data_IF_053406044709
#
_entry.id   IF_053406044709
#
_cell.length_a   1.000
_cell.length_b   1.000
_cell.length_c   1.000
_cell.angle_alpha   90.00
_cell.angle_beta   90.00
_cell.angle_gamma   90.00
#
_symmetry.space_group_name_H-M   'P 1'
#
loop_
_entity.id
_entity.type
_entity.pdbx_description
1 polymer ?
#
# COMPACT_ATOMS: atom_id res chain seq x y z
N UNK A 1 -7.40 5.21 -28.17
CA UNK A 1 -8.98 5.04 -27.79
C UNK A 1 -8.44 4.84 -26.48
N UNK A 2 -8.23 5.63 -25.33
CA UNK A 2 -7.93 5.07 -23.65
C UNK A 2 -9.20 4.48 -23.48
N UNK A 3 -8.82 3.03 -23.35
CA UNK A 3 -10.09 2.27 -22.60
C UNK A 3 -10.00 2.77 -21.05
N UNK A 4 -11.33 3.48 -20.70
CA UNK A 4 -11.42 3.41 -19.53
C UNK A 4 -11.22 2.15 -18.56
N UNK A 5 -10.32 2.57 -17.92
CA UNK A 5 -10.27 1.32 -17.29
C UNK A 5 -11.18 0.91 -16.34
N UNK A 6 -11.57 -0.40 -16.04
CA UNK A 6 -12.36 -0.75 -14.79
C UNK A 6 -12.10 -0.29 -13.67
N UNK A 7 -13.08 -0.34 -13.01
CA UNK A 7 -13.31 0.45 -11.53
C UNK A 7 -11.72 -0.57 -10.79
N UNK A 8 -12.25 -1.35 -10.67
CA UNK A 8 -10.85 -2.33 -9.88
C UNK A 8 -9.70 -2.27 -10.19
N UNK A 9 -9.37 -1.97 -11.99
CA UNK A 9 -8.05 -1.86 -12.16
C UNK A 9 -7.57 -0.03 -11.50
N UNK A 10 -8.70 0.69 -11.83
CA UNK A 10 -8.19 1.93 -11.45
C UNK A 10 -7.74 2.00 -9.47
N UNK A 11 -8.49 1.33 -8.88
CA UNK A 11 -8.27 0.96 -7.46
C UNK A 11 -7.12 0.15 -7.33
N UNK A 12 -6.95 -0.51 -8.20
CA UNK A 12 -5.03 -1.56 -8.24
C UNK A 12 -4.14 -0.13 -8.41
N UNK A 13 -4.43 0.59 -9.46
CA UNK A 13 -3.33 1.50 -9.88
C UNK A 13 -3.00 2.73 -9.07
N UNK A 14 -4.38 3.14 -7.84
CA UNK A 14 -4.24 3.81 -7.13
C UNK A 14 -3.20 3.28 -5.86
N UNK A 15 -3.58 1.98 -5.30
CA UNK A 15 -3.18 0.97 -4.61
C UNK A 15 -1.34 0.85 -4.96
N UNK A 16 -1.07 1.18 -5.74
CA UNK A 16 0.20 0.85 -6.13
C UNK A 16 0.67 2.06 -5.58
N UNK A 17 0.45 3.67 -5.36
CA UNK A 17 1.03 4.61 -5.15
C UNK A 17 1.34 4.44 -3.56
N UNK A 18 0.60 3.35 -2.90
CA UNK A 18 0.97 2.95 -1.24
C UNK A 18 2.36 2.89 -1.01
N UNK A 19 2.47 2.79 -0.02
CA UNK A 19 4.11 2.48 0.11
C UNK A 19 3.87 1.02 0.80
N UNK A 20 2.78 0.84 1.20
CA UNK A 20 2.93 -0.92 1.51
C UNK A 20 2.20 -2.00 0.46
N UNK A 21 2.68 -1.10 -1.04
CA UNK A 21 2.68 -1.88 -1.95
C UNK A 21 3.83 -1.29 -2.87
N UNK A 22 4.89 -0.81 -2.35
CA UNK A 22 6.30 -0.17 -3.04
C UNK A 22 7.08 -1.40 -3.75
N UNK A 23 6.72 -2.69 -2.56
CA UNK A 23 7.76 -3.42 -3.35
C UNK A 23 7.60 -4.38 -4.30
N UNK A 24 6.35 -4.03 -5.39
CA UNK A 24 5.94 -4.54 -6.47
C UNK A 24 6.77 -3.85 -7.36
N UNK A 25 7.84 -5.35 -7.89
CA UNK A 25 8.92 -4.57 -8.72
C UNK A 25 8.31 -4.87 -10.84
N UNK A 26 7.02 -5.20 -10.53
CA UNK A 26 6.38 -5.08 -12.21
C UNK A 26 5.36 -3.92 -12.15
N UNK A 27 5.16 -2.74 -13.20
CA UNK A 27 4.03 -2.13 -13.35
C UNK A 27 3.15 -2.84 -13.88
N UNK A 28 2.79 -4.18 -14.60
CA UNK A 28 1.54 -4.63 -14.93
C UNK A 28 1.87 -6.14 -13.97
N UNK A 29 0.97 -6.23 -13.15
CA UNK A 29 0.59 -7.60 -12.49
C UNK A 29 -0.07 -6.84 -10.91
N UNK A 30 -0.30 -8.34 -10.63
CA UNK A 30 -1.08 -8.35 -9.21
C UNK A 30 -0.23 -7.16 -8.20
N UNK A 31 -0.20 -6.60 -7.26
CA UNK A 31 0.08 -6.04 -6.17
C UNK A 31 0.25 -7.05 -5.28
N UNK A 32 1.79 -6.87 -4.85
CA UNK A 32 1.80 -7.51 -3.40
C UNK A 32 1.84 -6.75 -1.84
N UNK A 33 1.24 -6.90 -0.99
CA UNK A 33 1.63 -6.51 0.34
C UNK A 33 2.50 -6.78 1.25
N UNK A 34 3.59 -5.59 1.20
CA UNK A 34 4.79 -5.77 2.04
C UNK A 34 4.72 -6.99 2.98
N UNK A 35 4.03 -6.30 4.17
CA UNK A 35 4.42 -7.17 5.62
C UNK A 35 2.96 -8.55 5.57
N UNK A 36 2.42 -8.62 4.68
CA UNK A 36 1.09 -9.44 4.62
C UNK A 36 1.44 -10.68 3.46
N UNK A 37 2.01 -10.61 2.48
CA UNK A 37 2.20 -11.49 1.32
C UNK A 37 0.79 -11.50 0.24
N UNK A 38 -0.24 -10.94 0.96
CA UNK A 38 -1.20 -10.83 0.50
C UNK A 38 -1.37 -10.56 -1.27
N UNK A 39 -1.80 -11.18 -2.35
CA UNK A 39 -1.90 -10.30 -3.59
C UNK A 39 -3.12 -10.07 -3.70
N UNK A 40 -3.05 -9.15 -4.43
CA UNK A 40 -4.12 -8.01 -4.63
C UNK A 40 -4.37 -8.12 -6.28
N UNK A 41 -5.26 -8.57 -6.64
CA UNK A 41 -5.93 -8.66 -8.29
C UNK A 41 -7.27 -7.65 -8.41
N UNK A 42 -7.24 -7.40 -9.45
CA UNK A 42 -8.48 -6.41 -10.27
C UNK A 42 -9.78 -7.76 -10.27
N UNK A 43 -10.66 -7.91 -9.98
CA UNK A 43 -11.62 -9.59 -10.13
C UNK A 43 -12.49 -8.99 -11.39
N UNK A 44 -13.66 -9.57 -11.50
CA UNK A 44 -14.57 -9.14 -12.56
C UNK A 44 -14.43 -9.38 -13.94
N UNK A 45 -15.57 -10.55 -14.39
CA UNK A 45 -15.72 -10.78 -15.82
C UNK A 45 -15.44 -9.32 -16.82
N UNK A 46 -14.18 -9.85 -17.56
CA UNK A 46 -13.68 -8.05 -18.64
C UNK A 46 -14.61 -7.81 -19.62
N UNK A 47 -15.79 -8.50 -19.71
CA UNK A 47 -17.05 -7.95 -20.68
C UNK A 47 -18.16 -7.40 -20.03
N UNK A 48 -18.40 -7.06 -18.53
CA UNK A 48 -19.72 -7.00 -18.14
C UNK A 48 -19.29 -5.44 -18.21
N UNK A 49 -20.04 -4.37 -18.53
CA UNK A 49 -20.00 -3.26 -18.79
C UNK A 49 -20.80 -2.16 -17.30
N UNK A 50 -21.69 -3.02 -16.38
CA UNK A 50 -22.20 -2.46 -15.36
C UNK A 50 -21.54 -3.05 -14.44
N UNK A 51 -20.34 -3.12 -14.17
CA UNK A 51 -19.75 -3.33 -12.84
C UNK A 51 -19.11 -1.75 -12.59
N UNK A 52 -19.82 -1.32 -11.77
CA UNK A 52 -19.90 -0.15 -10.68
C UNK A 52 -19.10 -0.02 -9.40
N UNK A 53 -19.30 -1.26 -8.84
CA UNK A 53 -18.76 -1.53 -7.43
C UNK A 53 -17.82 -1.95 -7.44
N UNK A 54 -16.90 -2.32 -8.29
CA UNK A 54 -15.70 -2.48 -8.33
C UNK A 54 -14.56 -3.32 -7.17
N UNK A 55 -14.82 -4.97 -7.48
CA UNK A 55 -14.45 -5.91 -6.79
C UNK A 55 -12.96 -6.08 -6.74
N UNK A 56 -12.33 -6.83 -6.02
CA UNK A 56 -10.92 -6.66 -5.57
C UNK A 56 -11.01 -8.54 -5.32
N UNK A 57 -10.15 -9.09 -6.02
CA UNK A 57 -9.66 -10.49 -5.34
C UNK A 57 -8.42 -10.75 -4.40
N UNK A 58 -8.11 -10.80 -3.49
CA UNK A 58 -7.47 -11.63 -2.60
C UNK A 58 -6.93 -12.60 -2.48
N UNK A 59 -5.78 -13.18 -2.28
CA UNK A 59 -5.17 -14.43 -2.70
C UNK A 59 -3.60 -14.21 -1.47
N UNK A 60 -4.11 -14.96 -0.42
CA UNK A 60 -2.89 -14.93 0.71
C UNK A 60 -2.07 -16.29 0.68
N UNK A 61 -1.19 -16.14 1.13
CA UNK A 61 -0.04 -16.94 1.38
C UNK A 61 -0.59 -18.38 1.58
N UNK A 62 -0.55 -19.35 1.26
CA UNK A 62 -1.43 -20.92 0.97
C UNK A 62 -2.23 -21.00 0.33
N UNK A 63 -2.96 -20.23 -0.53
CA UNK A 63 -3.60 -19.78 -1.53
C UNK A 63 -5.38 -19.81 -1.50
N UNK A 64 -5.64 -19.58 -0.28
CA UNK A 64 -7.09 -18.64 0.24
C UNK A 64 -7.37 -17.64 -0.92
N UNK A 65 -8.64 -17.78 -1.12
CA UNK A 65 -9.18 -16.61 -2.04
C UNK A 65 -10.23 -15.65 -1.60
N UNK A 66 -10.19 -14.58 -1.55
CA UNK A 66 -11.31 -13.66 -0.88
C UNK A 66 -11.88 -12.41 -2.12
N UNK A 67 -13.27 -12.29 -2.47
CA UNK A 67 -13.39 -11.28 -2.99
C UNK A 67 -13.62 -9.76 -2.05
N UNK A 68 -13.43 -8.80 -2.37
CA UNK A 68 -13.71 -7.40 -1.39
C UNK A 68 -13.76 -6.19 -1.89
N UNK A 69 -14.69 -5.26 -1.34
CA UNK A 69 -14.93 -4.36 -2.07
C UNK A 69 -14.23 -3.17 -2.39
N UNK A 70 -13.70 -2.62 -3.63
CA UNK A 70 -12.27 -2.55 -4.13
C UNK A 70 -12.47 -1.01 -2.87
N UNK A 71 -13.74 -0.24 -2.79
CA UNK A 71 -13.33 1.07 -2.17
C UNK A 71 -13.18 1.09 -0.84
N UNK A 72 -14.17 -0.26 -0.02
CA UNK A 72 -13.46 -0.54 1.25
C UNK A 72 -12.36 -0.77 1.85
N UNK A 73 -11.76 -1.60 0.98
CA UNK A 73 -10.79 -1.84 1.03
C UNK A 73 -9.63 -1.07 0.72
N UNK A 74 -9.59 0.03 0.09
CA UNK A 74 -8.80 0.91 -0.38
C UNK A 74 -8.81 2.22 0.56
N UNK A 75 -9.93 2.50 1.76
CA UNK A 75 -9.96 3.38 2.40
C UNK A 75 -9.07 2.69 3.61
N UNK A 76 -9.20 1.57 4.08
CA UNK A 76 -8.39 0.82 4.50
C UNK A 76 -6.76 0.48 4.01
N UNK A 77 -6.39 0.50 3.69
CA UNK A 77 -4.64 0.81 2.71
C UNK A 77 -4.44 1.94 2.84
N UNK A 78 -5.43 3.34 2.79
CA UNK A 78 -5.02 4.56 2.71
C UNK A 78 -4.58 5.09 4.30
N UNK A 79 -5.40 4.53 5.45
CA UNK A 79 -5.22 4.45 6.73
C UNK A 79 -3.90 3.58 7.13
N UNK A 80 -3.71 3.13 6.33
CA UNK A 80 -2.42 1.90 6.80
C UNK A 80 -0.98 2.79 6.57
N UNK A 81 -1.39 3.24 5.42
CA UNK A 81 -0.05 4.28 4.53
C UNK A 81 -0.16 5.17 4.83
N UNK A 82 -1.29 5.84 5.82
CA UNK A 82 -1.20 7.41 6.67
C UNK A 82 -0.06 7.56 7.91
N UNK A 83 -0.62 6.03 8.31
CA UNK A 83 0.52 5.59 9.55
C UNK A 83 1.59 5.12 9.27
N UNK A 84 2.23 4.48 8.53
CA UNK A 84 3.20 3.88 7.91
C UNK A 84 4.18 5.37 7.70
N UNK A 85 3.46 6.46 6.75
CA UNK A 85 4.07 7.72 6.66
C UNK A 85 4.73 8.97 8.07
N UNK A 86 3.16 8.61 8.58
CA UNK A 86 3.29 9.41 10.24
C UNK A 86 4.46 8.37 11.29
N UNK A 87 4.88 7.85 11.00
CA UNK A 87 5.41 6.77 11.82
C UNK A 87 7.02 6.64 11.36
N UNK A 88 7.05 6.91 10.43
CA UNK A 88 8.72 6.84 9.48
C UNK A 88 9.28 8.14 8.96
N UNK A 89 8.09 9.00 9.42
CA UNK A 89 8.79 10.69 8.30
C UNK A 89 7.87 11.70 9.32
N UNK A 90 7.93 11.96 10.71
CA UNK A 90 6.79 12.26 11.51
C UNK A 90 7.50 13.89 11.01
N UNK A 91 8.23 13.94 10.91
CA UNK A 91 8.46 16.01 10.39
C UNK A 91 8.21 15.90 9.03
N UNK A 92 7.58 15.46 7.87
CA UNK A 92 7.30 15.68 6.79
C UNK A 92 5.70 16.26 7.55
N UNK A 93 5.38 16.20 8.19
CA UNK A 93 4.08 16.60 8.96
C UNK A 93 3.90 17.38 9.41
N UNK A 94 5.10 18.06 10.29
CA UNK A 94 5.20 19.24 10.75
C UNK A 94 4.99 18.21 12.39
N UNK A 95 5.26 17.34 12.55
CA UNK A 95 5.40 16.77 13.86
C UNK A 95 6.58 17.31 14.59
N UNK A 96 6.46 18.24 15.17
CA UNK A 96 8.47 18.57 15.87
C UNK A 96 8.69 17.17 16.98
N UNK A 97 10.39 17.10 17.66
CA UNK A 97 10.22 15.93 17.97
C UNK A 97 9.92 15.90 19.28
N UNK A 98 9.78 17.46 19.91
CA UNK A 98 9.18 17.30 21.50
C UNK A 98 7.56 16.63 21.36
N UNK A 99 7.26 16.28 20.55
CA UNK A 99 5.79 15.95 20.46
C UNK A 99 5.84 14.72 19.56
N UNK A 100 6.40 13.36 19.22
CA UNK A 100 6.79 12.81 18.79
C UNK A 100 6.33 11.58 19.77
N UNK A 101 5.60 10.51 19.47
CA UNK A 101 5.54 9.29 19.89
C UNK A 101 6.56 8.72 20.46
N UNK A 102 6.86 8.19 21.32
CA UNK A 102 7.83 7.20 21.87
C UNK A 102 8.57 5.90 20.72
N UNK A 103 7.58 5.60 20.05
CA UNK A 103 7.38 4.73 18.42
C UNK A 103 8.25 5.55 17.50
N UNK A 104 7.91 6.46 17.17
CA UNK A 104 8.19 7.53 16.53
C UNK A 104 10.10 7.90 16.34
N UNK A 105 10.17 8.10 17.91
CA UNK A 105 11.45 8.65 18.25
C UNK A 105 12.19 7.26 17.95
N UNK A 106 12.15 6.34 18.57
CA UNK A 106 12.72 5.01 18.56
C UNK A 106 13.15 4.34 17.20
N UNK A 107 12.06 4.99 15.82
CA UNK A 107 12.32 4.47 14.49
C UNK A 107 13.31 5.62 14.29
N UNK A 108 13.45 6.69 14.63
CA UNK A 108 14.13 7.66 14.01
C UNK A 108 16.12 7.38 14.39
N UNK A 109 15.60 7.18 15.84
CA UNK A 109 17.11 6.57 16.41
C UNK A 109 17.86 5.27 16.08
N UNK A 110 16.93 4.19 15.72
CA UNK A 110 17.27 3.08 14.96
C UNK A 110 17.54 3.33 13.43
N UNK A 111 16.92 3.63 12.72
CA UNK A 111 17.13 4.40 11.22
C UNK A 111 18.64 4.97 11.31
N UNK A 112 18.71 6.31 11.73
CA UNK A 112 19.88 6.84 12.38
C UNK A 112 21.24 6.04 12.42
N UNK A 113 21.40 5.33 13.62
CA UNK A 113 22.25 4.11 13.34
C UNK A 113 22.32 3.20 12.34
N UNK A 114 21.27 2.63 12.11
CA UNK A 114 21.58 1.33 10.89
C UNK A 114 22.50 2.78 9.69
N UNK A 115 21.53 3.32 9.15
CA UNK A 115 22.56 4.04 8.21
C UNK A 115 23.96 4.46 8.81
N UNK A 116 24.29 4.91 9.69
CA UNK A 116 25.43 5.24 9.76
C UNK A 116 26.87 4.25 9.71
N UNK A 117 25.99 2.97 10.45
CA UNK A 117 26.59 1.70 10.75
C UNK A 117 26.95 0.85 9.62
N UNK A 118 26.04 0.96 8.65
CA UNK A 118 25.88 0.04 7.33
C UNK A 118 26.26 1.05 6.07
N UNK A 119 26.62 2.53 6.26
CA UNK A 119 27.28 3.65 5.24
C UNK A 119 26.43 3.81 3.98
N UNK A 120 25.23 4.24 4.70
CA UNK A 120 24.07 4.16 4.04
C UNK A 120 23.67 5.52 3.34
N UNK A 121 23.94 6.36 4.24
CA UNK A 121 23.90 8.28 3.77
C UNK A 121 24.63 8.20 2.90
N UNK A 122 24.37 7.99 1.53
CA UNK A 122 24.64 8.66 0.36
C UNK A 122 24.53 10.38 0.00
#
# INVERSE_FOLDING_TARGET
>A
MELSAKLSVRYINALRQLPQYQCNVDSSGPLTHAFTGVRVTPTGELHDEDDTVGILGLEFPGGHKIEVHAFAFFQIALKEAAEIEISTAPGDFGIREGKQTPVQLRIGQLGEHLRRKHSLDE
#
